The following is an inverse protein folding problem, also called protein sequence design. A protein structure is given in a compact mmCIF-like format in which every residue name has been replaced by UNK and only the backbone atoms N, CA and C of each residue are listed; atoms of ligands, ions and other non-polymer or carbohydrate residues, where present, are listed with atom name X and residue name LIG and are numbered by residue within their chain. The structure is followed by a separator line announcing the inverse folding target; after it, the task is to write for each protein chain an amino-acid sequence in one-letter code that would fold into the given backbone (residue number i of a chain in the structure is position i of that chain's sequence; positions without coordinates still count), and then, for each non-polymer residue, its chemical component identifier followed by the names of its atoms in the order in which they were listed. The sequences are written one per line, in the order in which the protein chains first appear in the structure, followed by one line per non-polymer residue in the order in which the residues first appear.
data_IF_084577669570
#
_entry.id   IF_084577669570
#
_cell.length_a   1.000
_cell.length_b   1.000
_cell.length_c   1.000
_cell.angle_alpha   90.00
_cell.angle_beta   90.00
_cell.angle_gamma   90.00
#
_symmetry.space_group_name_H-M   'P 1'
#
loop_
_entity.id
_entity.type
_entity.pdbx_description
1 polymer ?
#
# COMPACT_ATOMS: atom_id res chain seq x y z
N UNK A 1 -6.52 -27.52 7.68
CA UNK A 1 -5.16 -26.29 7.96
C UNK A 1 -4.52 -26.10 9.17
N UNK A 2 -3.61 -25.85 9.17
CA UNK A 2 -2.76 -25.26 10.12
C UNK A 2 -2.43 -23.87 10.20
N UNK A 3 -2.09 -23.19 11.74
CA UNK A 3 -1.28 -22.04 11.78
C UNK A 3 0.24 -22.07 11.24
N UNK A 4 0.67 -21.13 10.64
CA UNK A 4 2.16 -20.86 9.82
C UNK A 4 2.52 -19.59 9.83
N UNK A 5 4.04 -19.42 10.07
CA UNK A 5 4.74 -18.57 9.84
C UNK A 5 5.16 -18.13 8.61
N UNK A 6 4.37 -19.01 7.45
CA UNK A 6 5.19 -18.49 5.99
C UNK A 6 3.91 -17.92 5.31
N UNK A 7 4.53 -16.81 4.75
CA UNK A 7 3.07 -16.16 4.26
C UNK A 7 1.94 -16.42 3.14
N UNK A 8 2.94 -17.83 2.48
CA UNK A 8 1.41 -18.97 1.71
C UNK A 8 0.89 -19.38 2.41
N UNK A 9 0.78 -19.27 4.17
CA UNK A 9 -0.53 -19.98 4.52
C UNK A 9 -1.50 -19.12 4.77
N UNK A 10 -1.17 -17.68 4.78
CA UNK A 10 -2.24 -16.51 4.66
C UNK A 10 -3.00 -16.24 3.40
N UNK A 11 -2.11 -16.38 2.31
CA UNK A 11 -2.72 -15.86 0.88
C UNK A 11 -3.49 -17.44 0.77
N UNK A 12 -3.18 -19.01 0.77
CA UNK A 12 -3.89 -19.72 1.05
C UNK A 12 -4.96 -19.75 1.93
N UNK A 13 -5.01 -19.47 2.78
CA UNK A 13 -6.50 -19.20 3.69
C UNK A 13 -7.72 -18.08 2.96
N UNK A 14 -7.23 -16.90 2.45
CA UNK A 14 -7.94 -16.30 1.75
C UNK A 14 -7.91 -16.59 0.82
N UNK A 15 -7.60 -17.28 -0.34
CA UNK A 15 -8.17 -18.00 -1.33
C UNK A 15 -9.36 -19.17 -1.13
N UNK A 16 -8.80 -19.86 0.00
CA UNK A 16 -9.98 -20.73 0.64
C UNK A 16 -11.27 -19.96 1.18
N UNK A 17 -11.05 -18.75 1.50
CA UNK A 17 -11.99 -18.28 2.24
C UNK A 17 -13.41 -17.20 1.06
N UNK A 18 -12.36 -16.98 0.11
CA UNK A 18 -12.83 -16.68 -1.12
C UNK A 18 -12.99 -17.29 -2.38
N UNK A 19 -13.23 -18.97 -2.13
CA UNK A 19 -13.48 -19.64 -2.93
C UNK A 19 -15.11 -19.81 -2.95
N UNK A 20 -15.81 -19.63 -4.47
CA UNK A 20 -16.89 -19.64 -4.63
C UNK A 20 -17.60 -21.40 -3.98
N UNK A 21 -18.87 -21.70 -3.42
CA UNK A 21 -18.93 -22.64 -3.17
C UNK A 21 -18.87 -23.35 -1.44
N UNK A 22 -17.37 -23.25 -1.72
CA UNK A 22 -16.91 -23.61 -0.75
C UNK A 22 -16.55 -22.90 0.42
N UNK A 23 -16.06 -21.10 0.23
CA UNK A 23 -15.84 -20.27 0.95
C UNK A 23 -16.65 -19.63 1.53
N UNK A 24 -16.37 -18.76 2.46
CA UNK A 24 -17.03 -18.46 3.70
C UNK A 24 -18.06 -17.13 2.99
N UNK A 25 -19.54 -16.88 3.26
CA UNK A 25 -20.40 -16.54 2.16
C UNK A 25 -20.15 -14.59 2.56
N UNK A 26 -19.58 -14.41 4.12
CA UNK A 26 -19.35 -13.25 4.01
C UNK A 26 -18.63 -12.71 3.43
N UNK A 27 -16.83 -13.71 3.05
CA UNK A 27 -15.65 -12.79 2.74
C UNK A 27 -16.15 -13.00 1.04
N UNK A 28 -16.46 -13.95 0.48
CA UNK A 28 -17.59 -13.86 -1.07
C UNK A 28 -17.84 -12.83 -1.89
N UNK A 29 -18.87 -11.70 -0.30
CA UNK A 29 -19.73 -11.08 -0.54
C UNK A 29 -18.86 -9.62 -0.86
N UNK A 30 -17.39 -9.26 -0.41
CA UNK A 30 -16.96 -8.23 0.13
C UNK A 30 -16.34 -7.34 -1.68
N UNK A 31 -15.87 -6.49 -1.40
CA UNK A 31 -15.32 -5.69 -3.02
C UNK A 31 -14.20 -4.32 -2.19
N UNK A 32 -13.47 -4.42 -3.44
CA UNK A 32 -12.50 -3.27 -2.47
C UNK A 32 -13.32 -2.28 -1.68
N UNK A 33 -14.32 -1.71 -1.88
CA UNK A 33 -15.03 -0.34 -0.98
C UNK A 33 -15.28 -1.03 0.34
N UNK A 34 -16.05 -2.19 -0.21
CA UNK A 34 -16.28 -2.56 1.70
C UNK A 34 -15.53 -3.38 2.41
N UNK A 35 -13.88 -3.50 2.25
CA UNK A 35 -13.13 -4.13 2.70
C UNK A 35 -11.98 -2.22 2.86
N UNK A 36 -11.71 -1.35 2.71
CA UNK A 36 -11.33 -0.19 2.59
C UNK A 36 -11.33 0.57 4.21
N UNK A 37 -12.47 0.59 4.58
CA UNK A 37 -12.70 1.18 6.10
C UNK A 37 -12.39 0.01 7.16
N UNK A 38 -12.25 -1.07 6.55
CA UNK A 38 -11.67 -1.83 7.76
C UNK A 38 -9.59 -1.60 7.86
N UNK A 39 -9.21 -2.10 6.64
CA UNK A 39 -8.15 -1.54 6.77
C UNK A 39 -7.53 -0.17 6.80
N UNK A 40 -8.57 0.49 6.88
CA UNK A 40 -8.45 2.33 7.82
C UNK A 40 -8.07 1.83 9.36
N UNK A 41 -9.41 1.11 9.88
CA UNK A 41 -9.69 0.89 11.51
C UNK A 41 -8.19 -0.19 11.51
N UNK A 42 -7.68 -1.12 11.24
CA UNK A 42 -6.50 -1.61 11.86
C UNK A 42 -5.38 -0.78 11.49
N UNK A 43 -5.04 0.24 10.74
CA UNK A 43 -4.03 1.40 10.54
C UNK A 43 -4.10 1.92 12.12
N UNK A 44 -5.07 2.56 12.26
CA UNK A 44 -5.28 2.97 13.49
C UNK A 44 -5.09 2.72 15.03
N UNK A 45 -5.37 0.84 14.83
CA UNK A 45 -4.81 0.01 15.81
C UNK A 45 -3.86 -0.02 16.07
N UNK A 46 -2.53 -0.26 14.87
CA UNK A 46 -1.75 -0.06 14.79
C UNK A 46 -0.77 0.98 15.25
N UNK A 47 -1.72 2.25 15.41
CA UNK A 47 -1.29 3.14 15.88
C UNK A 47 -1.12 3.40 17.63
N UNK A 48 -2.44 2.84 17.86
CA UNK A 48 -2.90 2.85 19.39
C UNK A 48 -1.97 2.13 19.72
N UNK A 49 -1.51 0.90 19.42
CA UNK A 49 -0.86 -0.28 20.17
C UNK A 49 0.65 0.36 20.14
N UNK A 50 1.05 1.21 19.49
CA UNK A 50 2.57 1.76 19.63
C UNK A 50 2.47 2.76 20.59
N UNK A 51 1.08 3.42 20.71
CA UNK A 51 0.97 4.63 21.86
C UNK A 51 0.83 4.09 23.05
N UNK A 52 0.57 2.93 23.27
CA UNK A 52 0.22 2.55 24.54
C UNK A 52 1.52 1.82 25.00
N UNK A 53 2.51 1.24 23.82
CA UNK A 53 3.87 0.15 23.85
C UNK A 53 3.28 -1.32 24.15
N UNK A 54 2.27 -1.53 23.53
CA UNK A 54 2.06 -2.77 24.26
C UNK A 54 2.57 -3.83 22.39
N UNK A 55 3.62 -4.73 22.71
CA UNK A 55 4.31 -5.43 21.61
C UNK A 55 3.38 -6.44 21.24
N UNK A 56 2.57 -7.02 21.89
CA UNK A 56 1.78 -8.18 22.35
C UNK A 56 0.10 -7.66 21.29
N UNK A 57 -0.42 -6.88 21.55
CA UNK A 57 -1.21 -6.20 20.37
C UNK A 57 -0.88 -5.25 19.07
N UNK A 58 0.58 -4.70 18.83
CA UNK A 58 0.99 -4.34 18.12
C UNK A 58 1.20 -5.78 17.09
N UNK A 59 2.12 -6.91 17.28
CA UNK A 59 2.09 -8.04 16.43
C UNK A 59 0.58 -8.60 16.27
N UNK A 60 -0.20 -8.34 16.99
CA UNK A 60 -1.91 -9.04 16.59
C UNK A 60 -1.99 -8.12 15.24
N UNK A 61 -2.56 -6.45 15.71
CA UNK A 61 -2.81 -5.73 14.91
C UNK A 61 -2.15 -5.56 13.37
N UNK A 62 -0.40 -5.95 13.64
CA UNK A 62 0.17 -5.66 12.01
C UNK A 62 -0.35 -6.89 11.38
N UNK A 63 -0.86 -8.08 12.41
CA UNK A 63 -1.55 -9.08 11.12
C UNK A 63 -2.52 -9.11 10.53
N UNK A 64 -3.80 -8.32 11.27
CA UNK A 64 -5.04 -7.78 11.12
C UNK A 64 -4.57 -7.03 9.84
N UNK A 65 -3.89 -6.21 9.79
CA UNK A 65 -3.70 -4.58 8.78
C UNK A 65 -2.75 -5.78 7.44
N UNK A 66 -2.04 -6.99 7.68
CA UNK A 66 -1.43 -7.45 6.81
C UNK A 66 -2.63 -8.30 6.04
N UNK A 67 -3.96 -9.00 6.81
CA UNK A 67 -5.06 -9.13 6.18
C UNK A 67 -5.58 -8.70 5.10
N UNK A 68 -5.64 -7.55 5.25
CA UNK A 68 -6.19 -6.36 4.72
C UNK A 68 -5.55 -6.55 3.40
N UNK A 69 -4.51 -6.51 3.38
CA UNK A 69 -3.16 -6.34 1.77
C UNK A 69 -3.56 -7.66 1.22
N UNK A 70 -3.87 -8.99 1.79
CA UNK A 70 -4.13 -9.89 1.28
C UNK A 70 -5.41 -10.19 0.22
N UNK A 71 -6.04 -9.95 1.50
CA UNK A 71 -7.42 -9.54 0.93
C UNK A 71 -8.16 -8.91 -0.60
N UNK A 72 -7.32 -7.57 -0.12
CA UNK A 72 -7.43 -6.45 -1.77
C UNK A 72 -6.47 -7.64 -2.93
N UNK A 73 -5.32 -8.06 -2.77
CA UNK A 73 -4.53 -8.48 -3.86
C UNK A 73 -5.58 -9.95 -4.29
N UNK A 74 -6.27 -10.80 -3.30
CA UNK A 74 -6.88 -11.94 -4.02
C UNK A 74 -7.83 -11.22 -4.65
N UNK A 75 -8.79 -9.91 -4.16
CA UNK A 75 -9.57 -9.63 -5.08
C UNK A 75 -9.10 -9.17 -6.70
N UNK A 76 -8.23 -8.43 -6.60
CA UNK A 76 -7.49 -8.30 -7.59
C UNK A 76 -6.80 -9.32 -8.78
N UNK A 77 -6.94 -10.44 -7.73
CA UNK A 77 -6.42 -11.61 -8.75
C UNK A 77 -7.31 -12.25 -8.95
N UNK A 78 -8.83 -12.40 -8.69
CA UNK A 78 -9.85 -12.84 -9.02
C UNK A 78 -10.26 -11.79 -10.19
N UNK A 79 -10.38 -10.96 -10.41
CA UNK A 79 -10.46 -9.70 -11.30
C UNK A 79 -9.16 -9.94 -12.58
N UNK A 80 -8.52 -10.58 -12.35
CA UNK A 80 -6.88 -10.64 -13.08
C UNK A 80 -6.32 -9.39 -13.47
N UNK A 81 -6.12 -8.45 -12.27
CA UNK A 81 -5.23 -6.96 -12.39
C UNK A 81 -4.00 -6.93 -12.22
N UNK A 82 -4.10 -8.00 -11.08
CA UNK A 82 -2.71 -8.08 -10.44
C UNK A 82 -2.60 -9.13 -8.96
N UNK A 83 -1.50 -10.31 -8.36
CA UNK A 83 -1.73 -10.71 -7.47
C UNK A 83 -0.71 -10.38 -6.17
N UNK A 84 -0.95 -11.02 -5.21
CA UNK A 84 -0.09 -10.48 -4.10
C UNK A 84 1.90 -10.62 -4.42
N UNK A 85 2.38 -11.30 -5.20
CA UNK A 85 3.28 -10.89 -5.89
C UNK A 85 3.60 -9.69 -6.26
N UNK A 86 3.32 -9.41 -7.11
CA UNK A 86 3.37 -7.86 -8.16
C UNK A 86 3.01 -6.96 -6.92
N UNK A 87 2.37 -7.11 -5.76
CA UNK A 87 2.45 -5.94 -4.26
C UNK A 87 3.96 -5.87 -3.92
N UNK A 88 4.18 -7.40 -3.80
CA UNK A 88 5.40 -7.77 -2.98
C UNK A 88 6.50 -7.30 -3.97
N UNK A 89 6.72 -7.05 -5.04
CA UNK A 89 7.47 -6.92 -6.11
C UNK A 89 7.68 -5.15 -6.30
N UNK A 90 6.37 -4.77 -6.10
CA UNK A 90 6.43 -3.38 -6.50
C UNK A 90 6.93 -2.40 -5.43
N UNK A 91 6.52 -3.12 -3.73
CA UNK A 91 7.20 -2.52 -2.80
C UNK A 91 8.35 -2.77 -2.81
N UNK A 92 9.02 -3.61 -2.88
CA UNK A 92 10.37 -4.18 -2.76
C UNK A 92 10.92 -3.30 -3.79
N UNK A 93 10.98 -3.00 -5.23
CA UNK A 93 12.01 -2.33 -6.41
C UNK A 93 11.47 -0.95 -5.94
N UNK A 94 10.71 -0.18 -5.29
CA UNK A 94 10.46 0.76 -4.67
C UNK A 94 11.64 1.20 -3.69
N UNK A 95 11.52 0.15 -2.12
CA UNK A 95 12.31 -0.01 -1.41
C UNK A 95 13.91 -0.19 -1.52
N UNK A 96 14.01 -0.59 -2.75
CA UNK A 96 15.57 -1.19 -3.45
C UNK A 96 16.01 0.42 -4.04
N UNK A 97 15.06 1.09 -5.13
CA UNK A 97 15.11 1.88 -6.00
C UNK A 97 15.32 3.15 -5.10
N UNK A 98 14.81 3.79 -3.70
CA UNK A 98 14.95 4.74 -3.27
C UNK A 98 15.99 4.37 -1.55
N UNK A 99 16.68 3.58 -2.34
CA UNK A 99 17.79 3.35 -0.73
C UNK A 99 19.15 3.10 -1.56
N UNK A 100 19.99 3.90 -2.76
CA UNK A 100 21.04 3.32 -3.37
C UNK A 100 22.33 3.30 -2.31
N UNK A 101 22.06 4.14 -1.70
CA UNK A 101 23.29 3.98 -0.45
C UNK A 101 23.33 2.47 0.41
N UNK A 102 22.22 1.77 0.18
CA UNK A 102 22.08 0.00 1.13
C UNK A 102 22.38 -0.99 -0.04
N UNK A 103 22.20 -0.36 -1.07
CA UNK A 103 21.25 -1.52 -2.22
C UNK A 103 22.08 -1.60 -3.51
N UNK A 104 22.74 0.12 -3.70
CA UNK A 104 23.42 0.17 -4.82
C UNK A 104 24.53 -0.06 -4.92
N UNK A 105 25.23 0.17 -5.82
CA UNK A 105 26.88 0.38 -6.32
C UNK A 105 27.75 0.92 -5.74
N UNK A 106 29.45 0.68 -5.35
CA UNK A 106 30.10 1.37 -4.21
C UNK A 106 30.12 2.55 -4.43
N UNK A 107 29.91 3.14 -6.06
CA UNK A 107 29.64 4.66 -5.50
C UNK A 107 28.90 4.93 -4.80
N UNK A 108 27.37 4.96 -5.18
CA UNK A 108 26.50 5.04 -4.75
C UNK A 108 26.20 4.58 -3.04
N UNK A 109 27.24 3.79 -2.54
CA UNK A 109 27.35 3.38 -0.89
C UNK A 109 27.97 4.60 -0.58
N UNK A 110 29.20 4.71 -1.16
CA UNK A 110 29.96 6.21 -0.63
C UNK A 110 29.43 7.70 -0.76
N UNK A 111 28.67 7.65 -1.75
CA UNK A 111 28.05 9.25 -1.41
C UNK A 111 27.34 9.36 -0.85
N UNK A 112 26.33 8.36 -0.60
CA UNK A 112 25.08 8.15 0.29
C UNK A 112 23.86 9.00 -0.49
N UNK A 113 22.72 9.79 0.46
CA UNK A 113 21.91 10.44 -0.03
C UNK A 113 22.60 11.73 -0.06
N UNK A 114 23.14 11.55 -1.23
CA UNK A 114 23.59 12.69 -1.98
C UNK A 114 22.26 14.11 -1.97
N UNK A 115 22.83 15.63 -1.73
CA UNK A 115 21.39 16.00 -2.24
C UNK A 115 21.01 16.37 -3.67
N UNK A 116 19.65 16.31 -3.90
CA UNK A 116 19.11 16.03 -5.25
C UNK A 116 18.52 14.79 -5.81
N UNK A 117 19.31 13.68 -5.10
CA UNK A 117 19.05 12.09 -5.82
C UNK A 117 17.68 11.83 -5.27
N UNK A 118 17.29 12.25 -4.07
CA UNK A 118 15.39 11.96 -3.76
C UNK A 118 14.63 12.37 -4.78
N UNK A 119 15.22 13.42 -5.15
CA UNK A 119 14.08 14.68 -6.35
C UNK A 119 13.84 14.05 -7.46
N UNK A 120 15.49 13.57 -8.33
CA UNK A 120 15.72 12.89 -9.20
C UNK A 120 14.67 11.32 -8.95
N UNK A 121 15.04 10.48 -7.98
CA UNK A 121 14.09 9.29 -7.65
C UNK A 121 12.37 9.48 -7.76
N UNK A 122 12.32 10.76 -7.12
CA UNK A 122 11.13 11.26 -7.32
C UNK A 122 10.44 11.00 -8.53
N UNK A 123 10.93 12.04 -9.26
CA UNK A 123 10.90 12.21 -10.77
C UNK A 123 10.50 11.05 -11.31
N UNK A 124 11.31 9.93 -11.34
CA UNK A 124 11.18 8.91 -12.09
C UNK A 124 10.32 7.95 -11.62
N UNK A 125 9.87 7.99 -10.48
CA UNK A 125 8.56 7.58 -9.95
C UNK A 125 7.24 7.71 -10.28
N UNK A 126 7.26 9.24 -10.60
CA UNK A 126 6.38 10.16 -11.14
C UNK A 126 5.89 10.03 -12.57
N UNK A 127 7.07 9.67 -13.39
CA UNK A 127 7.27 9.61 -14.84
C UNK A 127 6.77 7.77 -14.68
N UNK A 128 7.28 6.87 -14.21
CA UNK A 128 6.44 5.38 -14.54
C UNK A 128 5.08 5.19 -13.92
N UNK A 129 5.13 5.69 -12.97
CA UNK A 129 3.27 5.89 -12.13
C UNK A 129 2.47 6.71 -13.69
N UNK A 130 2.90 7.85 -14.39
CA UNK A 130 1.92 8.45 -15.37
C UNK A 130 2.12 7.21 -16.39
N UNK A 131 3.18 6.95 -17.13
CA UNK A 131 3.17 5.91 -18.35
C UNK A 131 2.26 4.60 -17.76
N UNK A 132 2.08 3.97 -16.27
CA UNK A 132 1.29 2.53 -16.36
C UNK A 132 -0.12 3.17 -16.02
N UNK A 133 -0.41 4.43 -15.93
CA UNK A 133 -1.99 4.86 -15.82
C UNK A 133 -2.22 5.34 -17.30
N UNK A 134 -1.19 5.70 -18.27
CA UNK A 134 -1.77 5.91 -19.40
C UNK A 134 -1.86 4.86 -20.20
N UNK A 135 -1.31 3.59 -19.86
CA UNK A 135 -1.39 2.17 -20.37
C UNK A 135 -2.44 1.76 -20.08
N UNK A 136 -3.43 1.92 -19.16
CA UNK A 136 -4.40 1.10 -18.45
C UNK A 136 -5.58 2.71 -18.89
N UNK A 137 -5.32 3.56 -19.82
CA UNK A 137 -6.49 4.61 -20.37
C UNK A 137 -6.86 5.54 -18.44
N UNK A 138 -6.03 5.44 -17.88
CA UNK A 138 -7.21 6.10 -16.23
C UNK A 138 -6.44 7.28 -16.72
N UNK A 139 -7.37 8.17 -16.23
CA UNK A 139 -7.05 9.80 -16.00
C UNK A 139 -5.56 9.91 -15.50
N UNK A 140 -4.74 11.32 -15.60
CA UNK A 140 -3.62 11.33 -14.64
C UNK A 140 -3.98 11.54 -13.33
N UNK A 141 -2.98 11.61 -12.53
CA UNK A 141 -3.58 10.97 -11.15
C UNK A 141 -3.53 12.80 -10.36
N UNK A 142 -3.72 13.32 -11.47
CA UNK A 142 -3.51 14.71 -10.66
C UNK A 142 -4.98 15.42 -11.22
N UNK A 143 -5.87 14.32 -11.39
CA UNK A 143 -7.46 14.89 -11.66
C UNK A 143 -7.84 15.64 -12.65
N UNK A 144 -6.91 16.07 -13.15
CA UNK A 144 -6.04 17.32 -14.19
C UNK A 144 -7.33 18.55 -13.85
N UNK A 145 -6.04 19.28 -13.19
CA UNK A 145 -6.32 20.69 -13.58
C UNK A 145 -5.45 21.64 -12.02
N UNK A 146 -6.23 21.27 -10.90
CA UNK A 146 -6.03 21.68 -9.76
C UNK A 146 -4.62 21.29 -8.63
N UNK A 147 -3.97 22.82 -8.81
CA UNK A 147 -3.14 22.87 -7.31
C UNK A 147 -3.08 21.46 -6.32
N UNK A 148 -4.37 21.61 -5.31
CA UNK A 148 -4.69 20.81 -4.88
C UNK A 148 -5.01 19.69 -5.10
N UNK A 149 -5.14 18.86 -5.89
CA UNK A 149 -6.21 17.82 -6.51
C UNK A 149 -4.59 16.37 -6.06
N UNK A 150 -3.68 16.78 -5.90
CA UNK A 150 -2.93 15.40 -5.19
C UNK A 150 -3.12 15.61 -3.36
N UNK A 151 -4.10 15.89 -2.86
CA UNK A 151 -4.39 16.13 -1.52
C UNK A 151 -5.52 14.84 -1.78
N UNK A 152 -5.49 13.49 -1.01
CA UNK A 152 -6.58 12.47 -1.20
C UNK A 152 -7.21 12.88 0.13
N UNK A 153 -8.95 12.41 -0.58
CA UNK A 153 -10.73 13.07 0.04
C UNK A 153 -10.66 11.90 0.56
N UNK A 154 -9.88 10.70 1.38
CA UNK A 154 -10.28 9.52 1.96
C UNK A 154 -9.49 10.32 3.57
N UNK A 155 -8.51 11.06 3.19
CA UNK A 155 -8.24 11.46 4.73
C UNK A 155 -9.09 12.13 5.83
N UNK A 156 -9.03 12.12 6.98
CA UNK A 156 -10.11 12.39 7.87
C UNK A 156 -9.82 13.48 7.95
N UNK A 157 -10.93 14.44 8.02
CA UNK A 157 -11.07 15.90 7.70
C UNK A 157 -10.25 17.12 8.73
N UNK A 158 -9.71 16.63 9.96
CA UNK A 158 -8.60 17.42 10.42
C UNK A 158 -7.41 17.34 9.28
N UNK A 159 -7.15 15.87 9.20
CA UNK A 159 -6.04 15.74 8.05
C UNK A 159 -6.12 16.15 6.54
N UNK A 160 -6.90 15.97 6.52
CA UNK A 160 -7.14 16.64 5.07
C UNK A 160 -7.08 17.95 4.78
N UNK A 161 -7.80 18.64 5.80
CA UNK A 161 -7.55 20.16 6.13
C UNK A 161 -6.18 20.73 5.93
N UNK A 162 -5.50 19.91 7.16
CA UNK A 162 -4.08 20.61 7.25
C UNK A 162 -2.99 20.28 5.90
N UNK A 163 -3.62 19.36 5.58
CA UNK A 163 -2.25 18.84 3.75
C UNK A 163 -2.86 19.82 2.75
N UNK A 164 -4.66 20.56 2.98
CA UNK A 164 -4.78 21.31 1.93
C UNK A 164 -3.88 22.49 2.26
N UNK A 165 -3.71 22.80 3.49
CA UNK A 165 -2.97 24.13 3.79
C UNK A 165 -1.94 24.37 3.49
N UNK A 166 -1.06 22.99 3.97
CA UNK A 166 0.41 22.94 3.32
C UNK A 166 0.63 22.87 1.96
N UNK A 167 -0.23 22.27 1.32
CA UNK A 167 0.37 22.34 -0.10
C UNK A 167 -0.54 23.68 -0.41
N UNK A 168 -1.77 24.46 -0.19
CA UNK A 168 -1.47 25.87 -0.79
C UNK A 168 -0.39 26.94 -0.23
N UNK A 169 0.48 26.66 0.77
CA UNK A 169 0.88 27.55 1.64
C UNK A 169 2.56 27.61 0.49
N UNK A 170 2.33 26.98 -0.51
CA UNK A 170 4.01 26.38 -1.29
C UNK A 170 3.49 27.26 -2.70
#
# INVERSE_FOLDING_TARGET
MKPSRDISRLIDIMAALRTPVTGCPWDLEQNFETIAPYTLEEAYEVADAIQRGDLDDLRDELGDLLLQVVYHARMAEEEGAFTFEDVVEAVTTKMIRRHPHVFGDEAARTAGMAKGMWEKIKAEEKAEKRARREARGLPPEDHGKGFLDGVPVAHTALTRALKLQEKASK
#
